data_IF_438570513300
#
_entry.id   IF_438570513300
#
_cell.length_a   1.000
_cell.length_b   1.000
_cell.length_c   1.000
_cell.angle_alpha   90.00
_cell.angle_beta   90.00
_cell.angle_gamma   90.00
#
_symmetry.space_group_name_H-M   'P 1'
#
loop_
_entity.id
_entity.type
_entity.pdbx_description
1 polymer ?
#
# COMPACT_ATOMS: atom_id res chain seq x y z
N UNK A 1 -29.46 -3.84 -2.30
CA UNK A 1 -28.70 -2.37 -2.52
C UNK A 1 -27.18 -2.43 -3.39
N UNK A 2 -27.36 -1.49 -3.88
CA UNK A 2 -25.36 -1.83 -4.68
C UNK A 2 -25.03 -1.80 -3.94
N UNK A 3 -23.21 -2.16 -4.35
CA UNK A 3 -21.81 -2.65 -3.76
C UNK A 3 -21.67 -1.10 -3.53
N UNK A 4 -20.85 -1.12 -2.54
CA UNK A 4 -19.69 -0.01 -2.40
C UNK A 4 -19.22 0.51 -3.69
N UNK A 5 -18.71 1.83 -4.21
CA UNK A 5 -17.70 2.25 -5.12
C UNK A 5 -16.41 2.09 -5.16
N UNK A 6 -16.17 1.47 -3.62
CA UNK A 6 -14.43 1.85 -3.17
C UNK A 6 -14.05 0.82 -3.45
N UNK A 7 -12.83 0.15 -4.25
CA UNK A 7 -12.21 -0.84 -4.39
C UNK A 7 -10.37 -1.03 -4.15
N UNK A 8 -10.34 0.47 -3.44
CA UNK A 8 -8.70 0.78 -3.04
C UNK A 8 -8.87 1.66 -2.03
N UNK A 9 -8.07 1.37 -1.24
CA UNK A 9 -7.77 2.06 0.36
C UNK A 9 -6.33 1.90 0.57
N UNK A 10 -5.36 2.71 1.31
CA UNK A 10 -4.37 2.52 2.23
C UNK A 10 -5.04 2.38 3.43
N UNK A 11 -4.25 1.43 4.40
CA UNK A 11 -4.76 1.22 6.15
C UNK A 11 -5.00 2.19 6.29
N UNK A 12 -5.57 2.63 7.08
CA UNK A 12 -5.80 3.53 8.68
C UNK A 12 -4.78 3.38 9.67
N UNK A 13 -4.70 1.63 9.55
CA UNK A 13 -4.01 0.97 10.65
C UNK A 13 -2.68 0.37 10.33
N UNK A 14 -1.56 1.30 10.95
CA UNK A 14 -0.11 1.17 11.09
C UNK A 14 0.47 -0.26 11.17
N UNK A 15 0.84 -1.11 10.61
CA UNK A 15 1.58 -2.31 11.08
C UNK A 15 2.48 -2.14 12.28
N UNK A 16 3.07 -2.50 13.13
CA UNK A 16 4.49 -2.13 14.13
C UNK A 16 5.59 -3.04 13.76
N UNK A 17 4.92 -3.88 12.91
CA UNK A 17 6.20 -4.55 11.64
C UNK A 17 5.58 -5.03 10.67
N UNK A 18 6.72 -6.13 10.24
CA UNK A 18 6.68 -6.83 8.74
C UNK A 18 6.08 -7.95 8.58
N UNK A 19 5.46 -8.23 10.10
CA UNK A 19 4.67 -10.18 10.59
C UNK A 19 3.75 -9.50 10.32
N UNK A 20 2.72 -9.85 8.96
CA UNK A 20 1.40 -9.69 9.02
C UNK A 20 0.80 -10.71 8.97
N UNK A 21 1.35 -12.20 9.19
CA UNK A 21 0.62 -13.41 9.04
C UNK A 21 0.62 -13.80 7.62
N UNK A 22 1.20 -13.25 7.15
CA UNK A 22 1.60 -13.86 5.37
C UNK A 22 0.43 -13.20 4.95
N UNK A 23 0.20 -13.40 3.64
CA UNK A 23 -0.99 -12.63 2.64
C UNK A 23 -2.12 -13.02 3.33
N UNK A 24 -2.59 -14.55 3.87
CA UNK A 24 -3.96 -14.72 4.50
C UNK A 24 -4.62 -13.35 5.94
N UNK A 25 -2.96 -13.35 6.79
CA UNK A 25 -3.06 -12.47 7.82
C UNK A 25 -3.29 -10.82 7.24
N UNK A 26 -2.41 -10.35 5.71
CA UNK A 26 -2.87 -8.99 5.16
C UNK A 26 -3.66 -9.21 5.00
N UNK A 27 -4.40 -9.82 3.95
CA UNK A 27 -5.86 -9.56 3.09
C UNK A 27 -7.16 -9.64 4.37
N UNK A 28 -6.79 -10.06 5.24
CA UNK A 28 -7.93 -10.30 6.31
C UNK A 28 -7.91 -8.66 7.67
N UNK A 29 -6.40 -8.71 7.48
CA UNK A 29 -6.58 -7.39 7.90
C UNK A 29 -7.12 -5.93 7.24
N UNK A 30 -7.00 -6.22 5.60
CA UNK A 30 -7.69 -5.41 5.00
C UNK A 30 -9.04 -5.51 4.93
N UNK A 31 -9.92 -6.62 4.61
CA UNK A 31 -10.81 -7.13 4.95
C UNK A 31 -11.95 -6.18 5.96
N UNK A 32 -11.17 -6.58 7.32
CA UNK A 32 -11.66 -6.52 8.18
C UNK A 32 -11.87 -4.65 8.61
N UNK A 33 -10.96 -3.82 7.84
CA UNK A 33 -10.87 -2.99 8.24
C UNK A 33 -11.85 -2.29 6.96
N UNK A 34 -12.11 -2.60 5.99
CA UNK A 34 -13.30 -2.54 5.15
C UNK A 34 -14.46 -2.29 5.49
N UNK A 35 -14.59 -3.89 5.96
CA UNK A 35 -16.16 -4.17 6.98
C UNK A 35 -16.38 -2.89 7.88
N UNK A 36 -15.58 -3.09 9.12
CA UNK A 36 -15.25 -1.83 9.95
C UNK A 36 -15.73 -0.18 9.46
N UNK A 37 -14.97 -0.34 8.38
CA UNK A 37 -15.78 1.58 7.59
C UNK A 37 -17.19 0.88 6.88
N UNK A 38 -17.76 -0.13 6.43
CA UNK A 38 -19.27 0.08 5.92
C UNK A 38 -18.82 -0.01 4.39
N UNK A 39 -17.39 -0.76 3.97
CA UNK A 39 -16.98 -0.93 2.62
C UNK A 39 -16.75 -2.42 2.20
N UNK A 40 -16.95 -3.27 3.07
CA UNK A 40 -16.86 -4.47 3.11
C UNK A 40 -17.68 -5.75 2.41
N UNK A 41 -18.41 -4.99 1.55
CA UNK A 41 -19.11 -6.10 0.12
C UNK A 41 -18.21 -6.44 -0.47
N UNK A 42 -16.95 -6.07 -1.40
CA UNK A 42 -16.07 -6.45 -1.62
C UNK A 42 -15.28 -6.97 -1.29
N UNK A 43 -14.30 -8.39 -2.20
CA UNK A 43 -12.95 -8.57 -1.70
C UNK A 43 -12.30 -7.96 -1.83
N UNK A 44 -11.58 -7.58 -0.72
CA UNK A 44 -10.21 -6.80 -0.24
C UNK A 44 -9.23 -7.70 -0.18
N UNK A 45 -7.97 -7.75 -1.06
CA UNK A 45 -6.58 -8.47 -1.07
C UNK A 45 -5.62 -7.36 -0.69
N UNK A 46 -4.76 -7.46 -0.38
CA UNK A 46 -3.54 -6.62 0.29
C UNK A 46 -2.35 -7.13 -0.50
N UNK A 47 -1.97 -5.60 -1.92
CA UNK A 47 -1.29 -5.47 -2.58
C UNK A 47 0.40 -5.28 -1.97
N UNK A 48 0.42 -6.41 -1.96
CA UNK A 48 1.94 -7.49 -1.65
C UNK A 48 2.45 -8.30 -2.13
N UNK A 49 3.79 -8.27 -2.91
CA UNK A 49 4.18 -9.73 -3.34
C UNK A 49 5.34 -10.40 -2.52
N UNK A 50 4.89 -12.02 -2.20
CA UNK A 50 5.99 -13.00 -1.94
C UNK A 50 7.14 -13.63 -2.54
N UNK A 51 8.10 -14.39 -2.02
CA UNK A 51 8.67 -15.19 -2.89
C UNK A 51 8.16 -15.99 -4.46
N UNK A 52 7.18 -16.24 -4.15
CA UNK A 52 6.19 -16.93 -5.44
C UNK A 52 4.89 -16.51 -5.45
N UNK A 53 4.77 -14.93 -5.38
CA UNK A 53 3.73 -14.27 -6.10
C UNK A 53 3.39 -13.21 -5.85
N UNK A 54 3.49 -12.25 -7.03
CA UNK A 54 3.42 -11.24 -7.07
C UNK A 54 1.87 -10.16 -7.03
N UNK A 55 1.97 -9.01 -6.33
CA UNK A 55 1.01 -8.34 -5.94
C UNK A 55 -0.06 -8.15 -7.25
N UNK A 56 0.28 -7.80 -8.47
CA UNK A 56 0.05 -7.55 -9.88
C UNK A 56 -1.01 -8.49 -10.13
N UNK A 57 -0.93 -9.66 -9.86
CA UNK A 57 -1.25 -11.10 -9.88
C UNK A 57 -2.47 -11.56 -9.04
N UNK A 58 -2.17 -10.61 -7.98
CA UNK A 58 -3.69 -10.75 -6.64
C UNK A 58 -4.93 -10.06 -6.64
N UNK A 59 -4.69 -9.11 -7.12
CA UNK A 59 -5.72 -7.62 -7.11
C UNK A 59 -6.84 -7.85 -7.65
N UNK A 60 -6.74 -8.32 -9.16
CA UNK A 60 -7.56 -8.47 -10.47
C UNK A 60 -7.37 -7.11 -11.51
N UNK A 61 -8.24 -6.84 -12.10
CA UNK A 61 -7.50 -6.21 -13.44
C UNK A 61 -8.37 -4.68 -13.19
N UNK A 62 -8.93 -4.00 -12.05
CA UNK A 62 -9.80 -2.78 -12.13
C UNK A 62 -10.94 -2.56 -12.86
N UNK A 63 -11.59 -1.62 -12.91
CA UNK A 63 -10.88 -0.27 -12.61
C UNK A 63 -10.62 -0.32 -10.76
N UNK A 64 -10.11 0.83 -10.36
CA UNK A 64 -9.96 0.99 -8.55
C UNK A 64 -10.38 2.42 -8.71
N UNK A 65 -10.79 2.70 -7.46
CA UNK A 65 -11.55 3.59 -7.18
C UNK A 65 -11.25 4.11 -5.57
N UNK A 66 -10.88 4.62 -5.06
CA UNK A 66 -10.91 5.00 -3.58
C UNK A 66 -11.95 6.06 -2.68
N UNK A 67 -11.64 5.34 -1.44
CA UNK A 67 -12.96 5.72 -0.56
C UNK A 67 -13.17 7.12 -0.88
N UNK A 68 -13.03 8.60 -1.38
CA UNK A 68 -13.41 9.44 -1.46
C UNK A 68 -13.96 9.48 -3.32
N UNK A 69 -14.33 8.73 -3.65
CA UNK A 69 -14.84 8.14 -5.38
C UNK A 69 -13.69 8.76 -6.71
N UNK A 70 -12.57 8.75 -6.16
CA UNK A 70 -11.33 9.05 -7.29
C UNK A 70 -11.09 7.55 -7.73
N UNK A 71 -10.95 7.96 -9.19
CA UNK A 71 -10.22 6.44 -9.64
C UNK A 71 -8.95 6.66 -9.58
N UNK A 72 -7.90 5.19 -9.00
CA UNK A 72 -6.81 5.43 -8.40
C UNK A 72 -6.34 4.64 -10.23
N UNK A 73 -6.39 3.94 -10.74
CA UNK A 73 -6.28 3.58 -12.24
C UNK A 73 -7.14 2.94 -12.61
N UNK A 74 -7.47 2.76 -14.30
CA UNK A 74 -8.41 2.42 -14.93
C UNK A 74 -8.06 0.88 -14.96
N UNK A 75 -6.81 0.20 -14.84
CA UNK A 75 -6.08 -0.78 -15.38
C UNK A 75 -4.93 -1.14 -14.44
N UNK A 76 -4.57 -2.36 -14.46
CA UNK A 76 -3.10 -2.93 -14.24
C UNK A 76 -1.69 -1.79 -14.64
N UNK A 77 -1.98 -1.64 -16.34
CA UNK A 77 -1.01 -0.80 -16.51
C UNK A 77 -0.70 -0.02 -16.46
N UNK A 78 -2.20 0.79 -15.96
CA UNK A 78 -2.62 2.60 -15.63
C UNK A 78 -1.64 3.05 -14.36
N UNK A 79 -2.18 1.46 -13.20
CA UNK A 79 -1.57 1.54 -12.08
C UNK A 79 -0.04 1.34 -11.22
N UNK A 80 0.65 0.49 -12.48
CA UNK A 80 1.96 0.61 -11.63
C UNK A 80 2.96 1.75 -13.11
N UNK A 81 1.99 2.45 -13.98
CA UNK A 81 2.55 3.86 -14.69
C UNK A 81 2.43 4.90 -13.23
N UNK A 82 1.23 4.70 -12.82
CA UNK A 82 1.15 6.18 -11.79
C UNK A 82 2.29 6.45 -10.74
N UNK A 83 2.42 7.77 -10.65
CA UNK A 83 2.75 8.24 -9.54
C UNK A 83 1.97 8.19 -8.51
N UNK A 84 3.13 7.88 -7.01
CA UNK A 84 1.95 8.63 -5.80
C UNK A 84 1.86 9.93 -5.55
N UNK A 85 0.07 10.01 -4.95
CA UNK A 85 -0.46 11.42 -4.85
C UNK A 85 -1.11 10.60 -3.80
N UNK A 86 -1.40 11.50 -2.37
CA UNK A 86 -1.98 11.30 -1.38
C UNK A 86 -3.26 11.62 -1.55
N UNK A 87 -3.73 12.09 -2.77
CA UNK A 87 -5.40 12.64 -3.06
C UNK A 87 -5.79 11.38 -3.33
N UNK A 88 -4.75 10.55 -4.20
CA UNK A 88 -5.18 9.03 -4.94
C UNK A 88 -4.89 7.98 -4.14
N UNK A 89 -3.12 7.56 -3.78
CA UNK A 89 -2.59 6.67 -3.01
C UNK A 89 -2.99 6.33 -1.82
N UNK A 90 -3.27 7.89 -1.05
CA UNK A 90 -3.31 8.28 0.97
C UNK A 90 -4.09 8.83 1.36
N UNK A 91 -5.51 7.96 0.35
CA UNK A 91 -6.86 8.08 1.01
C UNK A 91 -7.16 6.76 1.81
N UNK A 92 -7.69 6.68 2.87
CA UNK A 92 -7.75 5.26 3.98
C UNK A 92 -9.18 4.81 3.92
N UNK A 93 -9.50 3.79 4.45
CA UNK A 93 -10.57 3.38 4.05
C UNK A 93 -11.74 4.58 4.81
N UNK A 94 -11.63 5.09 5.55
CA UNK A 94 -12.30 6.04 6.48
C UNK A 94 -12.97 7.57 6.01
N UNK A 95 -11.99 7.49 4.32
CA UNK A 95 -12.08 8.80 3.86
C UNK A 95 -11.15 10.00 4.36
N UNK A 96 -10.18 9.50 5.27
CA UNK A 96 -8.96 10.45 5.27
C UNK A 96 -7.64 10.17 4.94
N UNK A 97 -6.71 11.16 4.41
CA UNK A 97 -5.83 11.78 3.97
C UNK A 97 -4.85 11.02 4.79
N UNK A 98 -3.63 10.00 4.66
CA UNK A 98 -2.60 9.68 5.60
C UNK A 98 -1.80 10.90 6.32
N UNK A 99 -1.00 10.59 7.34
CA UNK A 99 0.09 11.68 7.13
C UNK A 99 1.18 11.29 6.26
N UNK A 100 1.95 12.42 5.94
CA UNK A 100 3.11 11.90 4.79
C UNK A 100 3.76 13.10 4.88
N UNK A 101 4.98 13.35 3.79
CA UNK A 101 5.89 14.39 3.52
C UNK A 101 4.82 15.36 2.59
N UNK A 102 3.71 15.28 2.15
CA UNK A 102 3.09 16.57 1.80
C UNK A 102 2.27 17.55 2.81
N UNK A 103 2.41 17.06 4.24
CA UNK A 103 1.92 17.84 4.78
C UNK A 103 3.02 17.95 6.13
N UNK A 104 4.02 17.88 5.90
CA UNK A 104 5.22 17.78 6.82
C UNK A 104 5.11 18.74 7.98
N UNK A 105 5.55 18.17 9.47
CA UNK A 105 5.74 18.87 10.56
C UNK A 105 3.83 18.96 10.82
N UNK A 106 2.94 17.98 10.66
CA UNK A 106 1.88 17.90 11.36
C UNK A 106 1.88 16.33 11.68
N UNK A 107 1.97 15.81 12.10
CA UNK A 107 2.02 14.37 12.64
C UNK A 107 3.11 13.74 12.31
N UNK A 108 3.00 12.31 12.51
CA UNK A 108 4.27 11.25 12.60
C UNK A 108 3.66 10.87 10.44
N UNK A 109 4.71 10.89 10.21
CA UNK A 109 5.03 10.85 8.83
C UNK A 109 4.65 9.01 8.92
N UNK A 110 3.38 8.63 7.50
CA UNK A 110 3.04 7.19 7.12
C UNK A 110 2.87 6.91 6.05
N UNK A 111 3.94 7.81 4.95
CA UNK A 111 3.44 7.48 3.19
C UNK A 111 3.99 6.47 3.27
N UNK A 112 5.25 5.59 4.19
CA UNK A 112 5.90 4.59 3.93
C UNK A 112 4.91 3.07 3.47
N UNK A 113 4.56 2.41 2.42
CA UNK A 113 3.60 1.46 2.19
C UNK A 113 4.62 0.28 2.17
N UNK A 114 4.39 -0.71 2.65
CA UNK A 114 4.69 -1.95 2.68
C UNK A 114 4.06 -2.77 1.08
N UNK A 115 4.93 -3.30 0.33
CA UNK A 115 4.35 -3.90 -0.51
C UNK A 115 5.58 -5.23 -1.12
N UNK A 116 6.84 -5.00 -1.16
CA UNK A 116 7.03 -6.16 -1.34
C UNK A 116 7.98 -6.22 -3.04
N UNK A 117 7.37 -4.86 -3.52
CA UNK A 117 7.61 -5.17 -5.19
C UNK A 117 8.39 -4.33 -5.53
N UNK A 118 8.40 -4.61 -7.16
CA UNK A 118 8.82 -3.58 -7.94
C UNK A 118 8.16 -3.05 -8.87
N UNK A 119 8.52 -1.62 -9.11
CA UNK A 119 7.72 -0.51 -10.20
C UNK A 119 6.10 -1.38 -10.84
N UNK A 120 7.14 -2.41 -11.78
CA UNK A 120 6.03 -3.23 -12.34
C UNK A 120 4.92 -4.60 -11.44
N UNK A 121 5.15 -4.00 -10.22
CA UNK A 121 4.30 -5.03 -9.48
C UNK A 121 4.62 -6.88 -9.68
N UNK A 122 5.43 -7.29 -9.63
CA UNK A 122 6.59 -7.47 -9.92
C UNK A 122 7.41 -7.81 -8.42
N UNK A 123 7.82 -9.01 -7.42
CA UNK A 123 8.33 -9.40 -6.23
C UNK A 123 9.75 -8.60 -6.42
N UNK A 124 9.85 -7.75 -5.34
CA UNK A 124 11.31 -7.18 -5.19
C UNK A 124 11.96 -8.63 -4.44
N UNK A 125 12.74 -9.16 -5.01
CA UNK A 125 13.48 -10.33 -3.83
C UNK A 125 14.17 -10.21 -2.47
N UNK A 126 13.68 -10.94 -1.92
CA UNK A 126 14.74 -10.62 -0.95
C UNK A 126 13.92 -9.45 0.46
N UNK A 127 12.87 -8.47 -0.44
CA UNK A 127 11.81 -7.53 0.31
C UNK A 127 10.70 -8.18 0.92
N UNK A 128 10.40 -8.64 1.28
CA UNK A 128 9.37 -9.14 1.71
C UNK A 128 9.22 -9.58 3.72
N UNK A 129 9.93 -9.32 4.33
CA UNK A 129 10.08 -9.70 5.15
C UNK A 129 9.57 -11.04 5.55
N UNK A 130 9.83 -11.99 4.85
CA UNK A 130 9.97 -13.70 4.65
C UNK A 130 8.59 -13.87 4.26
N UNK A 131 7.84 -13.06 3.22
CA UNK A 131 6.91 -12.94 3.32
C UNK A 131 5.72 -12.71 3.60
N UNK A 132 6.14 -11.78 4.87
CA UNK A 132 4.67 -10.91 5.57
C UNK A 132 5.05 -11.91 7.11
N UNK A 133 6.16 -12.79 7.79
CA UNK A 133 5.90 -13.86 8.47
C UNK A 133 7.22 -13.47 9.43
N UNK A 134 8.01 -12.56 9.36
CA UNK A 134 9.03 -12.17 9.91
C UNK A 134 8.80 -10.17 10.81
N UNK A 135 9.19 -10.76 12.05
CA UNK A 135 9.13 -9.01 12.66
C UNK A 135 11.38 -9.09 12.69
N UNK A 136 11.80 -9.73 12.21
CA UNK A 136 13.09 -9.91 12.20
C UNK A 136 14.12 -8.46 11.97
N UNK A 137 14.96 -8.15 12.72
CA UNK A 137 15.47 -6.50 12.99
C UNK A 137 16.35 -7.02 11.25
N UNK A 138 17.07 -7.67 10.97
CA UNK A 138 18.24 -8.15 10.45
C UNK A 138 17.66 -8.13 8.89
N UNK A 139 15.98 -8.58 8.35
CA UNK A 139 15.47 -8.21 7.22
C UNK A 139 14.47 -6.66 6.90
N UNK A 140 13.94 -6.68 5.32
CA UNK A 140 13.64 -5.80 4.88
C UNK A 140 12.45 -6.06 4.29
N UNK A 141 11.55 -4.83 3.55
CA UNK A 141 10.77 -4.82 2.84
C UNK A 141 10.84 -3.57 2.21
N UNK A 142 10.58 -4.28 0.99
CA UNK A 142 10.59 -3.04 0.08
C UNK A 142 8.63 -2.14 0.09
N UNK A 143 9.14 -0.44 -0.02
CA UNK A 143 7.87 0.27 0.42
C UNK A 143 7.93 1.33 -0.40
N UNK A 144 6.90 1.28 -1.14
CA UNK A 144 6.61 2.57 -1.52
C UNK A 144 6.14 3.86 -0.77
N UNK A 145 5.77 5.67 -1.28
CA UNK A 145 5.75 6.36 -1.51
C UNK A 145 4.06 6.75 -1.37
N UNK A 146 3.04 6.58 -0.88
CA UNK A 146 1.73 6.70 -1.14
C UNK A 146 1.67 8.44 -1.66
N UNK A 147 2.02 9.30 -0.91
CA UNK A 147 2.07 10.41 -1.55
C UNK A 147 3.17 11.29 -2.32
N UNK A 148 4.11 10.21 -3.12
CA UNK A 148 4.70 10.63 -4.10
C UNK A 148 5.77 11.53 -3.41
N UNK A 149 6.39 11.72 -2.23
CA UNK A 149 7.34 12.23 -2.12
C UNK A 149 8.28 11.62 -1.30
N UNK A 150 9.77 12.45 -1.18
CA UNK A 150 10.65 11.83 -0.54
C UNK A 150 10.84 13.21 0.82
N UNK A 151 11.90 13.45 1.29
CA UNK A 151 12.16 14.19 2.41
C UNK A 151 12.09 15.30 2.09
N UNK A 152 11.59 16.44 2.76
CA UNK A 152 11.00 18.02 2.51
C UNK A 152 10.88 17.98 0.97
N UNK A 153 9.67 17.17 0.59
CA UNK A 153 8.58 17.14 0.09
C UNK A 153 8.98 17.00 -1.36
N UNK A 154 10.47 16.17 -1.38
CA UNK A 154 11.30 16.14 -3.02
C UNK A 154 10.52 14.83 -3.85
N UNK A 155 10.47 15.31 -5.23
CA UNK A 155 9.95 14.46 -6.28
C UNK A 155 10.92 13.60 -7.42
N UNK A 156 11.72 13.73 -7.08
CA UNK A 156 13.09 12.98 -7.55
C UNK A 156 13.47 11.74 -7.37
N UNK A 157 14.51 10.92 -8.08
CA UNK A 157 14.98 9.68 -8.05
C UNK A 157 13.50 8.12 -7.90
N UNK A 158 13.47 8.10 -6.96
CA UNK A 158 12.50 6.76 -7.30
C UNK A 158 11.33 7.03 -5.52
N UNK A 159 11.32 8.19 -5.22
CA UNK A 159 10.28 9.02 -4.24
C UNK A 159 8.99 9.13 -4.92
N UNK A 160 9.15 9.26 -6.21
CA UNK A 160 7.26 9.11 -6.68
C UNK A 160 6.72 8.16 -6.82
N UNK A 161 7.13 6.69 -6.49
CA UNK A 161 6.75 5.47 -6.55
C UNK A 161 6.01 5.22 -5.50
N UNK A 162 4.76 5.30 -5.90
CA UNK A 162 3.65 4.90 -4.66
C UNK A 162 3.85 3.33 -4.37
N UNK A 163 4.29 2.64 -5.07
CA UNK A 163 4.50 0.99 -5.08
C UNK A 163 5.77 0.66 -4.39
N UNK A 164 7.05 1.54 -5.04
CA UNK A 164 8.81 0.64 -5.29
C UNK A 164 9.72 1.74 -4.75
N UNK A 165 9.47 2.53 -3.81
CA UNK A 165 10.23 3.83 -3.39
C UNK A 165 11.76 3.46 -2.77
N UNK A 166 12.00 2.60 -2.13
CA UNK A 166 12.97 1.97 -1.23
C UNK A 166 12.56 1.09 -0.45
N UNK A 167 13.92 0.21 0.35
CA UNK A 167 13.55 -0.58 1.21
C UNK A 167 13.29 0.07 3.00
N UNK A 168 12.31 -0.16 3.68
CA UNK A 168 12.86 -0.14 4.94
C UNK A 168 13.69 -0.22 5.40
N UNK A 169 14.03 -0.22 7.07
CA UNK A 169 15.21 -0.31 7.48
C UNK A 169 15.53 -1.44 8.47
N UNK A 170 14.10 -2.04 8.51
CA UNK A 170 13.69 -2.88 9.26
C UNK A 170 12.11 -3.89 9.00
N UNK A 171 12.13 -5.08 9.73
CA UNK A 171 10.66 -6.01 9.74
C UNK A 171 9.95 -5.62 11.19
N UNK A 172 11.53 -4.96 11.95
CA UNK A 172 10.76 -5.13 12.99
C UNK A 172 9.99 -3.51 13.28
N UNK A 173 10.18 -2.69 12.88
CA UNK A 173 9.39 -1.44 13.05
C UNK A 173 8.66 -1.24 11.90
#
# INVERSE_FOLDING_TARGET
GSKSKTTFFVTSDTSKTGKLGGLEGADKRCQDLAAKAGIGDHTFHAYLSTSTVNAKDRIGTGPWVNSLGTTVAADLTALHAAKGNVDVFGVDENKKKINGQWNSGTGTNEHDILTGTMPDGTVQAGKTCTDWTSDAAGQTAQVGHCDGMGPGMATTGTYPSWNSSHENGSCAD
#
